data_IF_638748372741
#
_entry.id   IF_638748372741
#
_cell.length_a   1.000
_cell.length_b   1.000
_cell.length_c   1.000
_cell.angle_alpha   90.00
_cell.angle_beta   90.00
_cell.angle_gamma   90.00
#
_symmetry.space_group_name_H-M   'P 1'
#
loop_
_entity.id
_entity.type
_entity.pdbx_description
1 polymer ?
#
# COMPACT_ATOMS: atom_id res chain seq x y z
N UNK A 1 -13.49 1.10 -68.90
CA UNK A 1 -11.86 2.35 -68.71
C UNK A 1 -13.18 3.55 -68.22
N UNK A 2 -14.41 3.51 -68.79
CA UNK A 2 -15.14 4.69 -68.29
C UNK A 2 -15.30 4.62 -66.46
N UNK A 3 -16.15 3.49 -65.70
CA UNK A 3 -16.43 3.42 -64.75
C UNK A 3 -15.40 3.70 -63.72
N UNK A 4 -13.70 3.49 -64.20
CA UNK A 4 -12.64 3.33 -63.29
C UNK A 4 -12.10 4.97 -63.47
N UNK A 5 -13.04 5.52 -64.61
CA UNK A 5 -12.30 7.43 -64.79
C UNK A 5 -13.49 7.74 -63.79
N UNK A 6 -14.64 7.40 -63.84
CA UNK A 6 -15.70 7.63 -62.70
C UNK A 6 -15.38 7.90 -61.32
N UNK A 7 -14.86 6.73 -61.12
CA UNK A 7 -14.26 6.57 -59.58
C UNK A 7 -13.43 7.60 -59.01
N UNK A 8 -12.71 7.69 -60.05
CA UNK A 8 -11.69 8.63 -59.63
C UNK A 8 -11.41 10.38 -59.78
N UNK A 9 -12.41 10.42 -60.37
CA UNK A 9 -13.15 11.65 -60.92
C UNK A 9 -13.90 11.57 -59.52
N UNK A 10 -14.58 11.03 -58.51
CA UNK A 10 -15.52 10.72 -57.80
C UNK A 10 -15.07 11.14 -56.44
N UNK A 11 -13.97 10.43 -56.64
CA UNK A 11 -12.94 10.26 -55.20
C UNK A 11 -11.57 11.78 -55.12
N UNK A 12 -11.92 11.82 -56.31
CA UNK A 12 -10.61 13.40 -56.59
C UNK A 12 -12.00 14.56 -55.89
N UNK A 13 -13.31 14.59 -56.23
CA UNK A 13 -14.25 16.16 -56.34
C UNK A 13 -14.35 15.23 -54.32
N UNK A 14 -14.33 13.76 -53.80
CA UNK A 14 -14.88 13.75 -52.26
C UNK A 14 -13.35 14.49 -51.53
N UNK A 15 -11.72 14.03 -52.02
CA UNK A 15 -10.97 14.47 -51.15
C UNK A 15 -10.49 16.20 -51.36
N UNK A 16 -11.21 16.75 -52.72
CA UNK A 16 -11.57 18.34 -52.71
C UNK A 16 -12.45 18.31 -51.85
N UNK A 17 -13.28 18.14 -51.66
CA UNK A 17 -14.13 18.26 -50.47
C UNK A 17 -13.95 18.21 -49.37
N UNK A 18 -13.34 17.40 -48.81
CA UNK A 18 -12.32 16.90 -47.60
C UNK A 18 -11.75 17.93 -47.46
N UNK A 19 -10.73 18.15 -47.98
CA UNK A 19 -9.77 19.40 -47.93
C UNK A 19 -10.44 20.60 -48.02
N UNK A 20 -11.37 21.30 -48.51
CA UNK A 20 -12.33 22.80 -48.56
C UNK A 20 -12.74 22.34 -47.13
N UNK A 21 -13.24 21.46 -46.31
CA UNK A 21 -13.60 21.39 -44.98
C UNK A 21 -12.83 21.29 -43.81
N UNK A 22 -11.57 20.60 -43.99
CA UNK A 22 -10.24 20.88 -43.07
C UNK A 22 -9.41 22.01 -43.15
N UNK A 23 -9.95 23.13 -43.79
CA UNK A 23 -9.12 24.22 -43.80
C UNK A 23 -9.01 24.85 -42.99
N UNK A 24 -8.06 25.52 -42.12
CA UNK A 24 -8.24 26.17 -40.46
C UNK A 24 -8.75 27.52 -40.69
N UNK A 25 -8.99 27.97 -39.97
CA UNK A 25 -10.08 29.20 -39.88
C UNK A 25 -8.98 30.25 -40.48
N UNK A 26 -7.43 30.12 -40.17
CA UNK A 26 -6.42 30.72 -40.67
C UNK A 26 -6.09 30.81 -42.07
N UNK A 27 -6.33 29.72 -42.84
CA UNK A 27 -6.04 29.54 -44.21
C UNK A 27 -7.41 29.46 -44.95
N UNK A 28 -8.66 30.17 -44.35
CA UNK A 28 -9.62 30.69 -44.73
C UNK A 28 -9.87 32.11 -44.40
N UNK A 29 -8.96 32.60 -44.10
CA UNK A 29 -8.71 33.96 -44.00
C UNK A 29 -8.12 34.71 -44.70
N UNK A 30 -6.79 34.11 -45.36
CA UNK A 30 -5.99 33.92 -46.18
C UNK A 30 -6.37 33.85 -47.16
N UNK A 31 -7.09 32.86 -47.50
CA UNK A 31 -8.09 32.89 -49.04
C UNK A 31 -8.71 33.81 -49.40
N UNK A 32 -9.31 34.77 -47.98
CA UNK A 32 -10.31 35.77 -48.36
C UNK A 32 -9.33 37.20 -48.51
N UNK A 33 -8.30 36.87 -47.98
CA UNK A 33 -7.60 37.95 -48.38
C UNK A 33 -7.03 38.34 -49.53
N UNK A 34 -6.42 36.98 -50.13
CA UNK A 34 -6.10 36.56 -51.81
C UNK A 34 -6.65 37.20 -52.27
N UNK A 35 -8.19 36.81 -52.52
CA UNK A 35 -10.36 37.07 -53.44
C UNK A 35 -10.20 38.46 -53.07
N UNK A 36 -9.77 39.05 -52.06
CA UNK A 36 -10.17 40.77 -52.17
C UNK A 36 -9.11 41.65 -52.55
N UNK A 37 -7.76 41.09 -52.98
CA UNK A 37 -6.28 41.63 -53.52
C UNK A 37 -6.33 40.98 -55.04
N UNK A 38 -7.28 40.77 -55.80
CA UNK A 38 -7.37 40.59 -57.12
C UNK A 38 -7.24 39.29 -57.64
N UNK A 39 -7.03 38.05 -56.81
CA UNK A 39 -6.91 36.91 -57.02
C UNK A 39 -5.00 36.52 -57.00
N UNK A 40 -4.95 34.81 -57.16
CA UNK A 40 -3.70 34.60 -56.77
C UNK A 40 -2.86 34.97 -58.18
N UNK A 41 -2.92 34.88 -58.99
CA UNK A 41 -2.10 35.64 -60.45
C UNK A 41 -1.94 36.75 -59.83
N UNK A 42 -2.64 37.62 -59.26
CA UNK A 42 -2.20 39.49 -59.17
C UNK A 42 -1.31 39.60 -57.86
N UNK A 43 -1.75 38.56 -56.92
CA UNK A 43 -0.63 38.75 -55.63
C UNK A 43 0.52 38.76 -56.36
N UNK A 44 0.89 36.99 -56.81
CA UNK A 44 2.40 36.59 -57.37
C UNK A 44 2.70 37.68 -58.34
N UNK A 45 2.30 38.64 -58.94
CA UNK A 45 2.43 39.65 -59.84
C UNK A 45 2.97 40.43 -59.10
N UNK A 46 3.23 40.58 -57.66
CA UNK A 46 3.13 42.24 -57.24
C UNK A 46 4.26 41.99 -55.64
N UNK A 47 5.30 41.94 -56.14
CA UNK A 47 6.48 41.56 -55.02
C UNK A 47 5.75 42.03 -53.90
N UNK A 48 5.33 43.77 -53.49
CA UNK A 48 4.49 44.10 -52.49
C UNK A 48 3.40 43.31 -52.23
N UNK A 49 2.52 42.88 -52.79
CA UNK A 49 1.53 42.31 -52.25
C UNK A 49 1.75 41.07 -51.74
N UNK A 50 3.06 40.27 -52.18
CA UNK A 50 3.25 39.14 -51.84
C UNK A 50 3.92 39.32 -50.32
N UNK A 51 5.13 40.36 -49.79
CA UNK A 51 4.83 40.61 -48.83
C UNK A 51 4.40 41.20 -47.95
N UNK A 52 2.81 42.28 -47.91
CA UNK A 52 1.83 42.26 -47.55
C UNK A 52 1.16 40.77 -46.80
N UNK A 53 1.02 39.68 -47.87
CA UNK A 53 0.33 38.09 -47.69
C UNK A 53 1.50 37.85 -46.92
N UNK A 54 2.70 37.69 -46.55
CA UNK A 54 4.02 37.20 -45.69
C UNK A 54 4.12 37.62 -44.28
N UNK A 55 3.14 39.11 -44.34
CA UNK A 55 3.02 39.63 -43.14
C UNK A 55 1.57 39.28 -42.35
N UNK A 56 0.63 39.13 -42.97
CA UNK A 56 -0.44 39.07 -42.56
C UNK A 56 -0.60 37.25 -42.33
N UNK A 57 0.08 36.37 -42.94
CA UNK A 57 0.21 35.46 -42.56
C UNK A 57 1.16 35.08 -41.46
N UNK A 58 2.18 35.51 -40.96
CA UNK A 58 2.62 35.77 -39.19
C UNK A 58 1.94 36.21 -38.59
N UNK A 59 1.08 37.36 -38.67
CA UNK A 59 0.29 37.74 -37.68
C UNK A 59 -1.06 37.03 -37.01
N UNK A 60 -1.38 36.33 -38.24
CA UNK A 60 -2.05 34.88 -37.88
C UNK A 60 -1.61 33.97 -36.86
N UNK A 61 -0.68 33.48 -37.22
CA UNK A 61 0.12 32.46 -36.71
C UNK A 61 0.70 33.14 -35.29
N UNK A 62 1.00 34.11 -34.58
CA UNK A 62 1.56 35.18 -33.47
C UNK A 62 0.32 34.94 -33.02
N UNK A 63 -0.98 34.56 -33.62
CA UNK A 63 -2.19 34.95 -32.40
C UNK A 63 -2.86 33.63 -31.93
N UNK A 64 -2.12 32.88 -32.68
CA UNK A 64 -2.83 31.13 -32.57
C UNK A 64 -2.16 30.62 -31.01
N UNK A 65 -1.35 30.91 -29.99
CA UNK A 65 -1.10 30.47 -28.60
C UNK A 65 -0.28 29.01 -28.63
N UNK A 66 0.70 29.29 -29.31
CA UNK A 66 2.17 28.29 -29.33
C UNK A 66 3.43 28.99 -29.04
N UNK A 67 3.37 29.25 -28.09
CA UNK A 67 4.70 30.15 -27.53
C UNK A 67 5.73 28.84 -27.70
N UNK A 68 6.71 29.28 -28.59
CA UNK A 68 7.90 28.77 -28.36
C UNK A 68 8.54 29.85 -28.28
N UNK A 69 9.18 30.58 -26.70
CA UNK A 69 9.93 31.66 -26.10
C UNK A 69 11.16 31.01 -27.40
N UNK A 70 11.64 32.37 -28.26
CA UNK A 70 12.94 32.84 -28.57
C UNK A 70 12.80 33.85 -28.95
N UNK A 71 12.97 35.55 -27.69
CA UNK A 71 13.04 36.66 -27.92
C UNK A 71 14.77 36.52 -28.74
N UNK A 72 14.67 36.56 -30.32
CA UNK A 72 15.58 37.51 -30.45
C UNK A 72 15.38 38.64 -31.20
N UNK A 73 16.05 40.09 -31.07
CA UNK A 73 15.60 40.73 -31.95
C UNK A 73 16.67 40.96 -33.02
N UNK A 74 16.35 40.42 -34.43
CA UNK A 74 16.73 40.68 -35.11
C UNK A 74 16.70 42.18 -35.55
N UNK A 75 17.91 42.45 -36.47
CA UNK A 75 18.50 44.16 -37.06
C UNK A 75 17.17 43.88 -39.14
N UNK A 76 16.99 45.15 -38.54
CA UNK A 76 15.80 45.43 -39.61
C UNK A 76 16.13 45.00 -41.17
N UNK A 77 17.56 44.97 -41.44
CA UNK A 77 18.08 44.30 -42.52
C UNK A 77 17.65 43.43 -42.61
N UNK A 78 18.18 42.39 -41.94
CA UNK A 78 18.01 41.11 -41.77
C UNK A 78 16.41 40.38 -42.10
N UNK A 79 15.52 41.23 -41.58
CA UNK A 79 14.34 41.11 -41.84
C UNK A 79 13.73 41.31 -43.51
N UNK A 80 14.32 42.23 -43.85
CA UNK A 80 14.32 42.09 -45.23
C UNK A 80 14.63 41.10 -46.15
N UNK A 81 15.81 40.81 -45.70
CA UNK A 81 16.45 39.44 -46.27
C UNK A 81 15.79 38.64 -46.02
N UNK A 82 15.18 38.11 -45.31
CA UNK A 82 14.25 37.33 -44.47
C UNK A 82 13.12 37.10 -45.45
N UNK A 83 12.28 38.48 -45.61
CA UNK A 83 10.76 38.39 -46.77
C UNK A 83 10.91 38.43 -48.19
N UNK A 84 12.41 38.83 -48.69
CA UNK A 84 12.40 38.67 -50.24
C UNK A 84 13.10 37.08 -50.06
N UNK A 85 13.51 36.29 -49.19
CA UNK A 85 13.95 34.25 -49.29
C UNK A 85 12.54 34.06 -49.41
N UNK A 86 11.66 34.22 -48.75
CA UNK A 86 10.46 33.77 -48.11
C UNK A 86 9.56 34.49 -49.88
N UNK A 87 9.29 35.62 -50.31
CA UNK A 87 8.75 35.70 -51.79
C UNK A 87 9.71 34.53 -52.50
N UNK A 88 10.69 34.34 -52.66
CA UNK A 88 11.71 33.44 -53.73
C UNK A 88 11.06 32.07 -53.04
N UNK A 89 11.02 31.64 -51.94
CA UNK A 89 10.68 30.10 -51.49
C UNK A 89 9.08 29.95 -51.99
N UNK A 90 7.86 31.26 -51.98
CA UNK A 90 6.61 30.80 -52.12
C UNK A 90 6.68 31.03 -53.71
N UNK A 91 7.38 31.50 -54.49
CA UNK A 91 7.30 32.05 -55.92
C UNK A 91 7.90 30.61 -56.54
N UNK A 92 8.87 29.61 -55.80
CA UNK A 92 9.94 28.32 -56.10
C UNK A 92 8.61 27.31 -55.77
N UNK A 93 7.96 27.65 -54.96
CA UNK A 93 6.78 26.41 -54.42
C UNK A 93 5.58 26.47 -54.99
N UNK A 94 5.28 27.33 -55.80
CA UNK A 94 4.16 27.67 -56.55
C UNK A 94 4.62 26.99 -57.93
N UNK A 95 6.09 27.18 -58.32
CA UNK A 95 6.19 26.41 -59.84
C UNK A 95 6.37 25.33 -59.63
N UNK A 96 6.77 24.43 -58.39
CA UNK A 96 7.32 23.30 -58.63
C UNK A 96 5.70 22.40 -58.29
N UNK A 97 5.42 21.87 -59.35
CA UNK A 97 4.66 20.43 -59.45
C UNK A 97 4.36 19.92 -57.70
N UNK A 98 3.47 19.55 -57.75
CA UNK A 98 3.00 19.20 -56.23
C UNK A 98 3.58 17.74 -55.97
N UNK A 99 3.50 17.19 -57.23
CA UNK A 99 4.11 15.65 -57.12
C UNK A 99 5.30 15.24 -56.72
N UNK A 100 6.11 15.98 -57.44
CA UNK A 100 7.80 16.21 -56.69
C UNK A 100 7.96 16.14 -55.73
N UNK A 101 7.19 17.22 -54.68
CA UNK A 101 7.59 17.70 -53.19
C UNK A 101 6.71 16.56 -52.61
N UNK A 102 5.79 15.63 -53.05
CA UNK A 102 5.23 14.61 -52.62
C UNK A 102 6.10 13.51 -52.73
N UNK A 103 6.56 13.52 -53.85
CA UNK A 103 7.83 12.45 -53.68
C UNK A 103 8.82 11.94 -52.63
N UNK A 104 9.12 13.67 -53.31
CA UNK A 104 10.43 13.60 -52.02
C UNK A 104 10.09 13.50 -50.71
N UNK A 105 9.55 13.87 -49.94
CA UNK A 105 8.67 13.82 -48.96
C UNK A 105 8.71 12.30 -48.04
N UNK A 106 7.88 11.46 -48.82
CA UNK A 106 7.78 10.13 -48.73
C UNK A 106 8.94 9.15 -48.28
N UNK A 107 9.93 9.60 -49.54
CA UNK A 107 11.01 9.02 -49.56
C UNK A 107 12.20 9.04 -48.12
N UNK A 108 12.05 10.76 -47.97
CA UNK A 108 12.47 10.82 -46.39
C UNK A 108 11.75 10.11 -45.56
N UNK A 109 10.56 10.43 -45.44
CA UNK A 109 9.63 9.84 -44.23
C UNK A 109 10.08 8.45 -43.97
N UNK A 110 9.84 7.42 -45.37
CA UNK A 110 9.94 5.90 -45.39
C UNK A 110 11.53 5.63 -44.93
N UNK A 111 12.87 6.89 -45.11
CA UNK A 111 14.18 5.93 -44.34
C UNK A 111 13.75 6.49 -42.85
N UNK A 112 13.35 7.53 -42.44
CA UNK A 112 13.54 8.00 -41.42
C UNK A 112 12.63 6.94 -40.56
N UNK A 113 11.53 6.72 -41.02
CA UNK A 113 10.47 5.58 -40.29
C UNK A 113 11.35 4.28 -40.44
N UNK A 114 12.16 3.86 -41.38
CA UNK A 114 13.21 2.47 -40.96
C UNK A 114 13.74 2.82 -39.73
N UNK A 115 14.30 3.99 -39.80
CA UNK A 115 15.79 4.52 -38.81
C UNK A 115 14.93 3.88 -37.61
N UNK A 116 13.63 4.56 -37.24
CA UNK A 116 12.91 4.62 -36.13
C UNK A 116 12.34 3.12 -35.46
N UNK A 117 12.02 2.57 -36.71
CA UNK A 117 11.43 0.59 -36.27
C UNK A 117 12.77 0.15 -35.86
N UNK A 118 14.10 0.46 -36.42
CA UNK A 118 15.44 0.09 -35.95
C UNK A 118 15.72 0.06 -34.74
N UNK A 119 15.55 1.45 -34.44
CA UNK A 119 16.37 2.06 -32.79
C UNK A 119 14.69 1.54 -32.30
N UNK A 120 13.76 1.51 -31.89
CA UNK A 120 12.21 0.63 -31.38
C UNK A 120 13.06 -0.74 -31.25
N UNK A 121 13.89 -1.66 -32.16
CA UNK A 121 13.79 -3.28 -32.31
C UNK A 121 15.55 -3.15 -31.20
N UNK A 122 16.10 -2.81 -31.42
CA UNK A 122 17.02 -2.05 -30.47
C UNK A 122 17.07 -1.79 -29.21
N UNK A 123 16.18 -1.14 -29.21
CA UNK A 123 15.80 -0.19 -27.77
C UNK A 123 14.79 -1.40 -27.10
N UNK A 124 14.10 -2.11 -27.85
CA UNK A 124 13.09 -3.10 -27.47
C UNK A 124 13.92 -4.60 -26.45
N UNK A 125 15.44 -4.92 -27.41
CA UNK A 125 16.08 -5.77 -27.04
C UNK A 125 17.36 -5.37 -26.17
N UNK A 126 17.77 -4.46 -25.86
CA UNK A 126 18.12 -3.82 -24.90
C UNK A 126 17.41 -3.49 -23.93
N UNK A 127 16.11 -3.57 -23.82
CA UNK A 127 15.02 -3.29 -22.65
C UNK A 127 14.98 -4.97 -21.79
N UNK A 128 14.54 -5.72 -22.79
CA UNK A 128 14.73 -7.47 -22.73
C UNK A 128 15.93 -8.25 -22.35
N UNK A 129 16.64 -7.95 -22.31
CA UNK A 129 17.81 -8.13 -22.05
C UNK A 129 18.70 -7.67 -20.80
N UNK A 130 18.09 -5.99 -20.53
CA UNK A 130 18.03 -6.01 -19.16
C UNK A 130 17.10 -5.98 -18.12
N UNK A 131 15.58 -6.62 -18.71
CA UNK A 131 14.71 -7.12 -17.55
C UNK A 131 14.74 -9.06 -17.37
N UNK A 132 15.53 -9.60 -18.34
CA UNK A 132 15.99 -10.58 -18.60
C UNK A 132 17.04 -11.10 -17.43
N UNK A 133 18.26 -9.85 -17.41
CA UNK A 133 19.41 -9.93 -16.59
C UNK A 133 19.17 -9.41 -15.13
N UNK A 134 17.96 -8.91 -15.04
CA UNK A 134 17.39 -8.40 -13.80
C UNK A 134 16.91 -8.89 -12.98
N UNK A 135 15.80 -10.10 -14.27
CA UNK A 135 15.16 -11.52 -13.34
C UNK A 135 15.83 -12.54 -13.05
N UNK A 136 16.80 -13.15 -14.02
CA UNK A 136 17.68 -13.53 -13.96
C UNK A 136 18.95 -13.52 -12.82
N UNK A 137 19.56 -12.03 -12.50
CA UNK A 137 19.85 -12.26 -10.72
C UNK A 137 19.08 -11.52 -9.71
N UNK A 138 17.65 -11.55 -9.81
CA UNK A 138 16.52 -11.46 -8.90
C UNK A 138 16.31 -13.25 -8.45
N UNK A 139 16.35 -14.41 -9.86
CA UNK A 139 16.69 -15.70 -9.54
C UNK A 139 17.71 -16.25 -8.58
N UNK A 140 18.80 -15.42 -9.22
CA UNK A 140 20.26 -16.01 -8.49
C UNK A 140 20.38 -15.53 -7.20
N UNK A 141 19.70 -13.85 -6.50
CA UNK A 141 19.75 -14.55 -5.41
C UNK A 141 18.80 -14.98 -4.22
N UNK A 142 18.75 -16.18 -3.96
CA UNK A 142 18.04 -17.10 -2.99
C UNK A 142 17.21 -16.20 -2.59
N UNK A 143 15.70 -16.96 -2.27
CA UNK A 143 14.17 -16.61 -2.53
C UNK A 143 14.59 -16.09 -0.62
N UNK A 144 15.52 -16.56 0.01
CA UNK A 144 16.25 -16.08 1.28
C UNK A 144 16.51 -14.42 1.59
N UNK A 145 17.33 -13.66 0.32
CA UNK A 145 17.47 -12.44 0.63
C UNK A 145 16.17 -11.27 0.81
N UNK A 146 14.89 -11.85 0.44
CA UNK A 146 13.67 -11.32 0.09
C UNK A 146 13.25 -10.62 1.22
N UNK A 147 13.91 -11.32 3.03
CA UNK A 147 13.31 -11.43 4.28
C UNK A 147 14.28 -10.55 5.16
N UNK A 148 13.83 -9.76 5.30
CA UNK A 148 13.70 -8.05 6.24
C UNK A 148 14.47 -8.55 7.28
N UNK A 149 13.70 -9.25 7.99
CA UNK A 149 14.22 -9.38 9.78
C UNK A 149 15.27 -10.22 9.45
N UNK A 150 17.16 -10.23 9.61
CA UNK A 150 17.97 -10.74 10.24
C UNK A 150 18.05 -12.27 10.84
N UNK A 151 17.38 -11.69 12.09
CA UNK A 151 17.14 -13.31 12.91
C UNK A 151 16.07 -14.60 11.92
N UNK A 152 15.49 -14.10 11.02
CA UNK A 152 14.46 -14.56 10.55
C UNK A 152 15.17 -15.36 9.44
N UNK A 153 15.57 -14.24 8.37
CA UNK A 153 16.70 -14.26 7.72
C UNK A 153 17.43 -15.92 7.87
N UNK A 154 18.60 -15.82 9.29
CA UNK A 154 19.19 -17.17 9.70
C UNK A 154 18.28 -18.38 9.47
N UNK A 155 17.41 -18.44 10.41
CA UNK A 155 16.46 -19.46 10.28
C UNK A 155 16.21 -20.25 9.06
N UNK A 156 15.64 -19.17 8.29
CA UNK A 156 14.69 -19.56 6.88
C UNK A 156 16.14 -20.23 5.79
N UNK A 157 17.56 -19.37 5.75
CA UNK A 157 18.71 -19.68 5.25
C UNK A 157 18.54 -21.33 5.61
N UNK A 158 18.94 -21.83 7.23
CA UNK A 158 19.44 -22.81 7.97
C UNK A 158 18.78 -24.11 7.47
N UNK A 159 17.61 -23.61 7.61
CA UNK A 159 16.46 -24.98 6.75
C UNK A 159 16.11 -24.80 5.44
N UNK A 160 16.90 -23.93 4.70
CA UNK A 160 17.05 -24.28 3.25
C UNK A 160 15.24 -23.81 2.35
N UNK A 161 14.86 -23.20 3.45
CA UNK A 161 12.93 -22.85 2.24
C UNK A 161 13.42 -21.74 1.68
N UNK A 162 12.68 -22.21 -0.05
CA UNK A 162 12.49 -21.27 -1.06
C UNK A 162 11.88 -20.58 -1.12
N UNK A 163 10.44 -20.33 -1.42
CA UNK A 163 9.20 -19.56 -0.98
C UNK A 163 8.42 -19.48 0.04
N UNK A 164 8.30 -20.81 0.28
CA UNK A 164 7.80 -20.81 1.63
C UNK A 164 7.63 -22.00 2.66
N UNK A 165 7.49 -21.58 3.75
CA UNK A 165 7.89 -22.81 4.87
C UNK A 165 6.38 -23.05 5.56
N UNK A 166 6.26 -24.79 5.89
CA UNK A 166 5.29 -24.87 6.54
C UNK A 166 5.07 -24.13 8.19
N UNK A 167 4.01 -23.39 8.52
CA UNK A 167 3.65 -22.66 9.42
C UNK A 167 4.31 -23.00 11.11
N UNK A 168 3.86 -24.18 10.93
CA UNK A 168 4.10 -25.27 11.78
C UNK A 168 5.74 -25.25 12.42
N UNK A 169 7.22 -26.03 11.35
CA UNK A 169 7.80 -26.20 11.08
C UNK A 169 8.48 -24.53 10.97
N UNK A 170 8.58 -23.85 10.56
CA UNK A 170 9.04 -22.64 10.67
C UNK A 170 9.18 -21.97 12.38
N UNK A 171 7.98 -21.99 13.16
CA UNK A 171 7.74 -21.68 14.41
C UNK A 171 8.37 -22.65 15.43
N UNK A 172 8.55 -23.63 15.02
CA UNK A 172 9.41 -24.57 15.36
C UNK A 172 11.04 -23.73 15.24
N UNK A 173 11.47 -23.80 14.24
CA UNK A 173 12.76 -23.51 14.28
C UNK A 173 13.01 -22.11 14.70
N UNK A 174 12.44 -21.43 14.56
CA UNK A 174 12.13 -20.43 15.37
C UNK A 174 12.25 -20.39 16.88
N UNK A 175 11.85 -20.91 17.85
CA UNK A 175 11.98 -21.63 18.91
C UNK A 175 13.33 -21.88 18.86
N UNK A 176 13.94 -22.84 18.07
CA UNK A 176 15.10 -23.97 18.57
C UNK A 176 16.08 -22.90 18.19
N UNK A 177 16.09 -22.32 17.34
CA UNK A 177 17.54 -21.02 16.62
C UNK A 177 17.54 -20.22 18.13
N UNK A 178 16.19 -19.24 18.89
CA UNK A 178 16.61 -18.87 20.40
C UNK A 178 16.87 -19.71 21.08
N UNK A 179 16.81 -21.12 21.56
CA UNK A 179 17.49 -21.91 22.37
C UNK A 179 18.49 -21.71 22.38
N UNK A 180 19.05 -22.11 20.70
CA UNK A 180 20.16 -22.52 20.86
C UNK A 180 21.39 -21.11 21.05
N UNK A 181 20.96 -20.13 20.72
CA UNK A 181 21.54 -18.93 21.23
C UNK A 181 21.62 -18.68 22.69
N UNK A 182 21.09 -18.91 23.34
CA UNK A 182 20.76 -18.53 24.73
C UNK A 182 21.58 -19.84 25.34
N UNK A 183 21.52 -21.06 25.18
CA UNK A 183 22.55 -22.25 25.66
C UNK A 183 23.90 -21.77 24.86
N UNK A 184 24.38 -21.38 23.62
CA UNK A 184 25.81 -20.52 23.13
C UNK A 184 26.07 -19.47 24.07
N UNK A 185 25.05 -18.74 24.40
CA UNK A 185 25.67 -16.88 25.32
C UNK A 185 26.09 -17.69 26.40
N UNK A 186 25.01 -19.01 27.08
CA UNK A 186 25.73 -19.82 28.88
C UNK A 186 27.03 -20.07 28.62
N UNK A 187 27.44 -20.93 27.40
CA UNK A 187 28.36 -22.00 27.53
C UNK A 187 29.81 -20.78 26.99
N UNK A 188 29.64 -19.37 26.26
CA UNK A 188 30.49 -18.27 26.32
C UNK A 188 30.64 -17.73 27.51
N UNK A 189 29.71 -17.32 28.41
CA UNK A 189 30.00 -16.74 29.86
C UNK A 189 30.74 -17.48 30.88
N UNK A 190 30.12 -19.43 30.62
CA UNK A 190 31.35 -19.85 32.04
C UNK A 190 32.71 -20.38 31.33
N UNK A 191 32.89 -20.25 30.17
CA UNK A 191 34.62 -20.21 29.41
C UNK A 191 34.73 -19.07 30.22
N UNK A 192 34.37 -17.97 29.80
CA UNK A 192 34.88 -16.24 30.05
C UNK A 192 35.41 -16.64 31.85
N UNK A 193 34.08 -16.88 32.39
CA UNK A 193 34.95 -16.95 33.63
C UNK A 193 35.84 -17.19 33.95
N UNK A 194 35.69 -19.11 33.74
CA UNK A 194 36.73 -19.76 33.75
C UNK A 194 38.24 -19.70 33.38
N UNK A 195 37.83 -18.63 32.82
CA UNK A 195 39.53 -18.15 32.16
C UNK A 195 39.99 -17.07 32.50
N UNK A 196 39.59 -16.37 32.97
CA UNK A 196 39.49 -15.27 34.76
C UNK A 196 39.64 -15.21 35.72
N UNK A 197 39.00 -16.29 35.83
CA UNK A 197 39.52 -17.11 37.30
C UNK A 197 40.73 -18.46 37.23
N UNK A 198 40.92 -18.20 36.03
CA UNK A 198 42.58 -19.12 35.57
C UNK A 198 43.88 -18.60 34.94
N UNK A 199 43.91 -16.90 34.64
CA UNK A 199 44.48 -16.27 34.71
C UNK A 199 45.19 -15.84 35.48
N UNK A 200 46.70 -16.82 36.13
CA UNK A 200 47.78 -16.48 36.77
C UNK A 200 48.71 -15.44 35.33
N UNK A 201 49.14 -14.27 35.53
CA UNK A 201 49.79 -13.13 34.90
C UNK A 201 50.80 -14.00 34.39
N UNK A 202 50.50 -13.77 32.70
CA UNK A 202 51.50 -13.87 31.50
C UNK A 202 51.23 -13.22 30.25
N UNK A 203 51.47 -12.48 29.92
CA UNK A 203 50.88 -11.49 28.23
C UNK A 203 51.69 -12.08 27.52
N UNK A 204 51.04 -12.93 26.56
CA UNK A 204 51.07 -13.06 25.72
C UNK A 204 49.36 -12.90 24.68
N UNK A 205 50.16 -12.10 23.25
CA UNK A 205 48.98 -11.89 22.24
C UNK A 205 49.00 -12.91 21.83
N UNK A 206 47.54 -13.69 21.84
CA UNK A 206 47.10 -14.42 20.49
C UNK A 206 46.34 -14.31 19.42
N UNK A 207 47.42 -13.58 18.61
CA UNK A 207 46.23 -13.50 17.40
C UNK A 207 44.95 -14.97 17.02
N UNK A 208 43.90 -14.79 17.85
CA UNK A 208 42.72 -15.47 17.25
C UNK A 208 42.74 -14.85 15.96
N UNK A 209 42.69 -15.83 15.05
CA UNK A 209 42.52 -15.40 13.71
C UNK A 209 40.85 -15.81 13.45
N UNK A 210 40.22 -15.19 13.76
CA UNK A 210 38.63 -14.89 13.59
C UNK A 210 38.47 -15.19 11.86
N UNK A 211 38.18 -16.36 11.73
CA UNK A 211 37.72 -16.73 10.56
C UNK A 211 36.76 -15.90 9.82
N UNK A 212 37.09 -14.91 8.71
CA UNK A 212 36.03 -13.92 8.25
C UNK A 212 34.98 -14.97 7.80
N UNK A 213 34.56 -15.89 7.43
CA UNK A 213 33.58 -16.47 6.31
C UNK A 213 33.01 -17.60 7.85
N UNK A 214 32.81 -17.43 8.95
CA UNK A 214 32.02 -18.09 10.19
C UNK A 214 30.35 -17.38 9.76
N UNK A 215 29.44 -17.99 9.57
CA UNK A 215 27.91 -17.28 9.93
C UNK A 215 27.44 -16.68 11.32
N UNK A 216 28.27 -17.44 12.41
CA UNK A 216 28.30 -17.20 13.82
C UNK A 216 28.90 -15.41 14.00
N UNK A 217 29.48 -14.71 13.25
CA UNK A 217 29.82 -13.61 13.58
C UNK A 217 28.81 -13.17 14.05
N UNK A 218 27.20 -13.23 13.55
CA UNK A 218 26.31 -12.43 13.93
C UNK A 218 25.78 -13.32 15.35
N UNK A 219 26.95 -14.18 15.88
CA UNK A 219 26.39 -14.42 17.22
C UNK A 219 27.35 -13.94 18.29
N UNK A 220 27.81 -12.92 18.32
CA UNK A 220 28.86 -12.14 19.17
C UNK A 220 28.19 -11.12 19.79
N UNK A 221 27.09 -11.02 19.30
CA UNK A 221 25.88 -9.92 19.85
C UNK A 221 24.53 -10.85 21.30
N UNK A 222 25.11 -10.03 22.43
CA UNK A 222 23.77 -10.81 23.20
C UNK A 222 22.41 -11.03 22.68
N UNK A 223 21.84 -11.82 22.82
CA UNK A 223 20.45 -12.23 22.74
C UNK A 223 19.56 -11.03 23.26
N UNK A 224 18.94 -9.85 22.96
CA UNK A 224 18.03 -8.71 23.70
C UNK A 224 16.94 -9.21 24.35
N UNK A 225 16.29 -9.27 25.32
CA UNK A 225 14.78 -9.83 26.07
C UNK A 225 14.97 -11.19 26.15
N UNK A 226 15.82 -11.58 26.50
CA UNK A 226 16.35 -13.65 27.28
C UNK A 226 15.25 -13.80 28.09
N UNK A 227 14.46 -12.56 28.88
CA UNK A 227 13.13 -13.13 29.73
C UNK A 227 12.05 -13.67 28.27
N UNK A 228 12.29 -13.10 27.54
CA UNK A 228 11.27 -13.74 26.67
C UNK A 228 10.98 -15.03 26.41
N UNK A 229 12.12 -15.62 26.30
CA UNK A 229 12.67 -17.40 25.97
C UNK A 229 11.61 -18.09 27.24
N UNK A 230 11.60 -17.79 28.42
CA UNK A 230 10.46 -18.26 29.39
C UNK A 230 8.77 -18.90 29.22
N UNK A 231 8.72 -17.61 28.05
CA UNK A 231 7.29 -18.03 27.08
C UNK A 231 7.40 -18.62 26.15
N UNK A 232 8.58 -19.19 25.34
CA UNK A 232 8.41 -19.16 23.86
C UNK A 232 8.27 -21.03 24.26
N UNK A 233 7.58 -21.39 24.87
CA UNK A 233 6.78 -22.98 25.56
C UNK A 233 5.93 -23.80 24.23
N UNK A 234 5.86 -24.96 23.97
CA UNK A 234 5.53 -25.69 22.72
C UNK A 234 4.02 -25.40 22.68
N UNK A 235 3.55 -25.37 24.10
CA UNK A 235 2.18 -25.40 23.92
C UNK A 235 1.73 -23.59 23.19
N UNK A 236 2.17 -23.21 23.51
CA UNK A 236 2.12 -21.60 23.08
C UNK A 236 2.08 -21.43 21.57
N UNK A 237 3.06 -21.95 21.13
CA UNK A 237 3.32 -21.82 19.84
C UNK A 237 2.15 -22.04 18.44
N UNK A 238 1.02 -22.45 19.29
CA UNK A 238 -0.32 -22.24 18.38
C UNK A 238 -0.71 -20.87 18.30
N UNK A 239 -0.22 -19.89 18.87
CA UNK A 239 -0.62 -18.47 18.75
C UNK A 239 0.03 -18.02 18.12
N UNK A 240 1.47 -17.88 17.94
CA UNK A 240 2.53 -17.24 17.13
C UNK A 240 1.87 -17.87 15.81
N UNK A 241 1.59 -19.46 15.15
CA UNK A 241 1.41 -20.16 14.36
C UNK A 241 0.14 -19.37 13.81
N UNK A 242 -0.63 -18.75 14.31
CA UNK A 242 -1.90 -18.13 14.25
C UNK A 242 -1.68 -16.69 13.41
N UNK A 243 -0.98 -16.11 14.23
CA UNK A 243 -0.91 -14.83 13.50
C UNK A 243 0.73 -14.52 12.30
N UNK A 244 1.34 -15.59 12.19
CA UNK A 244 2.36 -15.69 11.33
C UNK A 244 1.41 -15.98 9.77
N UNK A 245 0.40 -17.15 9.82
CA UNK A 245 -0.27 -17.74 9.00
C UNK A 245 -1.82 -17.28 9.49
N UNK A 246 -2.20 -16.55 9.34
CA UNK A 246 -3.59 -15.21 9.40
C UNK A 246 -5.04 -16.05 8.76
N UNK A 247 -4.59 -16.90 7.46
CA UNK A 247 -5.21 -17.39 6.64
C UNK A 247 -5.72 -18.58 6.96
N UNK A 248 -4.64 -19.14 8.26
CA UNK A 248 -4.90 -20.64 8.56
C UNK A 248 -4.41 -21.72 7.06
N UNK A 249 -3.21 -21.18 6.18
CA UNK A 249 -2.64 -22.20 4.76
C UNK A 249 -2.47 -23.37 5.15
N UNK A 250 -1.41 -23.11 6.52
CA UNK A 250 -0.69 -24.33 6.95
C UNK A 250 0.88 -23.82 6.59
N UNK A 251 0.80 -23.02 5.43
CA UNK A 251 2.41 -22.65 5.15
C UNK A 251 2.75 -20.78 5.16
N UNK A 252 3.87 -20.25 5.41
CA UNK A 252 4.01 -18.84 5.76
C UNK A 252 4.94 -18.76 4.27
N UNK A 253 4.85 -17.55 3.67
CA UNK A 253 5.15 -17.23 2.47
C UNK A 253 6.30 -16.10 3.23
N UNK A 254 7.09 -16.12 2.23
CA UNK A 254 8.13 -14.47 2.59
C UNK A 254 7.29 -13.62 3.25
N UNK A 255 6.00 -13.22 2.42
CA UNK A 255 5.45 -11.81 2.18
C UNK A 255 5.21 -11.84 4.08
N UNK A 256 4.48 -13.06 4.16
CA UNK A 256 3.79 -13.36 5.70
C UNK A 256 4.55 -13.00 6.36
N UNK A 257 5.68 -13.51 6.75
CA UNK A 257 6.82 -13.38 7.82
C UNK A 257 7.65 -11.75 7.64
N UNK A 258 7.77 -11.23 6.47
CA UNK A 258 8.12 -9.99 6.67
C UNK A 258 6.70 -9.20 6.90
N UNK A 259 5.64 -9.69 6.84
CA UNK A 259 4.40 -8.52 7.41
C UNK A 259 4.58 -8.66 8.58
N UNK A 260 4.58 -9.90 9.27
CA UNK A 260 4.51 -10.24 10.59
C UNK A 260 5.85 -9.38 11.32
N UNK A 261 7.14 -9.34 10.43
CA UNK A 261 8.01 -8.49 11.46
C UNK A 261 8.37 -7.17 11.39
N UNK A 262 7.80 -6.82 10.03
CA UNK A 262 7.66 -5.33 10.10
C UNK A 262 6.42 -4.89 10.54
N UNK A 263 5.34 -5.67 11.33
CA UNK A 263 4.29 -4.94 12.06
C UNK A 263 5.03 -4.71 13.80
N UNK A 264 6.34 -5.29 14.03
CA UNK A 264 6.70 -4.91 15.31
C UNK A 264 7.31 -3.25 15.29
N UNK A 265 6.67 -2.75 16.58
CA UNK A 265 7.77 -1.82 17.49
C UNK A 265 8.93 -1.42 17.00
N UNK A 266 9.12 -0.18 16.44
CA UNK A 266 10.31 0.06 16.29
C UNK A 266 11.69 -0.01 17.34
N UNK A 267 11.39 0.15 18.10
CA UNK A 267 12.01 -0.21 19.86
C UNK A 267 11.96 -1.40 20.06
N UNK A 268 11.16 -2.51 19.98
CA UNK A 268 11.46 -3.54 20.51
C UNK A 268 12.11 -4.95 19.64
N UNK A 269 12.36 -5.56 20.61
CA UNK A 269 13.55 -7.02 19.81
C UNK A 269 12.54 -8.16 19.23
N UNK A 270 12.63 -8.58 18.21
CA UNK A 270 12.16 -9.87 17.74
C UNK A 270 11.88 -11.17 18.94
N UNK A 271 12.45 -10.87 19.96
CA UNK A 271 12.28 -12.04 21.14
C UNK A 271 11.42 -11.47 21.86
N UNK A 272 10.81 -10.04 22.21
CA UNK A 272 9.84 -9.45 22.69
C UNK A 272 8.54 -9.36 22.16
N UNK A 273 8.67 -9.00 20.43
CA UNK A 273 7.22 -9.35 19.51
C UNK A 273 7.19 -10.48 20.00
N UNK A 274 7.74 -11.61 19.56
CA UNK A 274 7.06 -13.14 19.47
C UNK A 274 7.01 -13.29 21.06
N UNK A 275 7.19 -12.83 22.16
CA UNK A 275 6.79 -12.81 23.49
C UNK A 275 5.40 -12.39 23.72
N UNK A 276 5.00 -11.60 23.11
CA UNK A 276 3.64 -10.64 22.62
C UNK A 276 2.90 -11.69 22.73
N UNK A 277 2.96 -12.33 21.00
CA UNK A 277 2.06 -13.70 20.60
C UNK A 277 2.07 -14.59 20.86
N UNK A 278 2.77 -14.85 22.14
CA UNK A 278 2.92 -16.24 22.80
C UNK A 278 2.29 -16.11 24.09
N UNK A 279 2.55 -14.86 24.51
CA UNK A 279 1.64 -14.36 26.18
C UNK A 279 1.09 -12.90 26.22
N UNK A 280 1.49 -12.50 25.49
CA UNK A 280 0.87 -10.68 26.11
C UNK A 280 -0.14 -10.37 25.23
N UNK A 281 -0.76 -11.06 24.01
CA UNK A 281 -1.66 -11.48 23.59
C UNK A 281 -2.83 -11.42 24.78
N UNK A 282 -2.69 -12.76 25.18
CA UNK A 282 -3.85 -13.42 26.21
C UNK A 282 -3.92 -12.70 27.70
N UNK A 283 -2.95 -11.98 27.83
CA UNK A 283 -2.81 -11.01 28.75
C UNK A 283 -3.58 -9.58 28.82
N UNK A 284 -3.13 -9.36 27.55
CA UNK A 284 -4.03 -8.31 27.21
C UNK A 284 -5.88 -8.24 27.07
N UNK A 285 -5.75 -9.43 26.06
CA UNK A 285 -7.74 -10.03 25.96
C UNK A 285 -8.10 -10.40 27.59
N UNK A 286 -7.21 -11.41 28.52
CA UNK A 286 -7.56 -11.06 29.48
C UNK A 286 -8.02 -9.75 30.35
N UNK A 287 -7.36 -8.40 30.31
CA UNK A 287 -7.25 -7.63 30.76
C UNK A 287 -8.78 -7.06 29.69
N UNK A 288 -9.27 -6.77 28.66
CA UNK A 288 -10.40 -6.38 28.15
C UNK A 288 -11.49 -7.44 28.47
N UNK A 289 -11.33 -8.74 28.77
CA UNK A 289 -12.35 -9.28 29.33
C UNK A 289 -13.04 -8.71 30.60
N UNK A 290 -12.00 -8.56 31.56
CA UNK A 290 -12.15 -7.85 32.89
C UNK A 290 -12.65 -6.46 32.57
N UNK A 291 -12.52 -5.61 31.86
CA UNK A 291 -13.04 -4.38 32.08
C UNK A 291 -14.26 -4.55 31.05
N UNK A 292 -14.71 -5.47 30.18
CA UNK A 292 -15.92 -5.45 29.79
C UNK A 292 -17.02 -6.02 30.89
N UNK A 293 -16.43 -7.24 31.78
CA UNK A 293 -17.61 -7.64 32.92
C UNK A 293 -17.90 -6.14 33.58
N UNK A 294 -16.87 -5.55 34.02
CA UNK A 294 -16.71 -4.39 35.12
C UNK A 294 -17.67 -3.03 34.70
N UNK A 295 -17.74 -3.14 33.14
CA UNK A 295 -18.86 -2.13 32.36
C UNK A 295 -20.29 -2.99 32.79
N UNK A 296 -20.44 -4.25 32.63
CA UNK A 296 -21.89 -4.93 31.95
C UNK A 296 -22.14 -4.72 33.86
N UNK A 297 -21.14 -4.70 34.74
CA UNK A 297 -21.67 -4.79 36.29
C UNK A 297 -22.52 -3.44 36.40
N UNK A 298 -21.52 -2.62 36.09
CA UNK A 298 -21.92 -1.03 35.77
C UNK A 298 -23.44 -0.63 35.63
N UNK A 299 -23.43 -1.26 34.01
CA UNK A 299 -24.46 -1.12 33.34
C UNK A 299 -26.07 -2.08 33.80
N UNK A 300 -25.34 -2.98 35.02
CA UNK A 300 -26.73 -3.41 35.37
C UNK A 300 -27.40 -2.83 36.25
N UNK A 301 -26.35 -2.42 37.45
CA UNK A 301 -26.60 -1.40 38.31
C UNK A 301 -27.29 -0.20 38.03
N UNK A 302 -26.87 0.58 36.81
CA UNK A 302 -27.88 1.69 36.19
C UNK A 302 -29.20 1.43 35.94
N UNK A 303 -29.49 0.34 35.13
CA UNK A 303 -30.35 -0.90 34.82
C UNK A 303 -31.20 -0.69 36.06
N UNK A 304 -30.92 -1.18 37.35
CA UNK A 304 -31.79 -1.20 38.11
C UNK A 304 -32.69 0.62 38.97
N UNK A 305 -31.51 1.08 38.48
CA UNK A 305 -31.74 2.83 39.54
C UNK A 305 -32.75 3.75 38.73
N UNK A 306 -32.24 3.32 36.84
CA UNK A 306 -32.90 4.14 35.77
C UNK A 306 -34.54 3.59 35.66
N UNK A 307 -35.05 1.85 35.98
CA UNK A 307 -35.74 1.60 36.45
C UNK A 307 -36.91 1.93 37.60
N UNK A 308 -36.28 2.66 38.40
CA UNK A 308 -36.70 3.54 39.83
C UNK A 308 -37.18 4.92 39.58
N UNK A 309 -36.19 5.05 39.13
CA UNK A 309 -36.47 6.51 38.70
C UNK A 309 -36.72 7.26 37.70
N UNK A 310 -36.46 6.69 36.23
CA UNK A 310 -36.97 7.12 35.08
C UNK A 310 -37.67 5.52 34.62
N UNK A 311 -38.88 5.32 34.24
CA UNK A 311 -39.31 4.02 34.11
C UNK A 311 -39.94 4.51 32.35
N UNK A 312 -39.49 5.26 31.60
CA UNK A 312 -39.76 5.65 30.13
C UNK A 312 -38.67 5.14 29.36
N UNK A 313 -37.76 5.43 30.24
CA UNK A 313 -36.38 4.63 29.50
C UNK A 313 -35.49 3.33 29.86
N UNK A 314 -36.89 2.98 30.75
CA UNK A 314 -36.58 1.35 31.23
C UNK A 314 -36.26 0.35 29.71
N UNK A 315 -37.54 0.18 29.25
CA UNK A 315 -37.54 -0.47 27.91
C UNK A 315 -36.22 -0.52 27.09
N UNK A 316 -36.08 0.87 26.67
CA UNK A 316 -34.80 0.59 25.88
C UNK A 316 -33.36 0.46 26.28
N UNK A 317 -33.45 0.37 27.49
CA UNK A 317 -32.01 0.09 28.49
C UNK A 317 -31.93 -1.62 28.62
N UNK A 318 -33.66 -2.47 29.08
CA UNK A 318 -33.60 -3.50 29.00
C UNK A 318 -33.17 -4.10 27.41
N UNK A 319 -33.51 -3.66 26.48
CA UNK A 319 -33.96 -4.30 25.26
C UNK A 319 -32.18 -4.45 24.49
N UNK A 320 -31.50 -2.67 25.15
CA UNK A 320 -30.06 -2.61 24.75
C UNK A 320 -28.75 -3.76 25.85
N UNK A 321 -29.09 -4.62 26.67
CA UNK A 321 -29.02 -5.20 27.63
C UNK A 321 -29.43 -6.68 27.34
N UNK A 322 -30.55 -7.09 26.62
CA UNK A 322 -30.44 -8.37 26.22
C UNK A 322 -29.71 -8.81 24.54
N UNK A 323 -29.64 -8.18 23.85
CA UNK A 323 -28.91 -7.96 22.98
C UNK A 323 -27.57 -7.67 23.19
N UNK A 324 -26.55 -6.99 23.50
CA UNK A 324 -25.48 -6.82 24.15
C UNK A 324 -24.89 -8.01 24.69
N UNK A 325 -25.24 -8.34 25.76
CA UNK A 325 -24.85 -8.98 26.76
C UNK A 325 -24.62 -10.53 26.45
N UNK A 326 -25.44 -10.87 25.36
CA UNK A 326 -25.28 -12.19 24.68
C UNK A 326 -24.56 -12.49 23.88
N UNK A 327 -24.04 -11.56 22.99
CA UNK A 327 -22.84 -11.98 21.98
C UNK A 327 -21.43 -11.32 22.80
N UNK A 328 -21.95 -10.12 23.43
CA UNK A 328 -20.46 -9.71 23.74
C UNK A 328 -19.99 -11.28 25.30
N UNK A 329 -21.07 -11.27 26.11
CA UNK A 329 -20.48 -12.72 27.33
C UNK A 329 -20.15 -14.20 26.70
N UNK A 330 -20.58 -13.70 25.34
CA UNK A 330 -20.23 -15.45 24.65
C UNK A 330 -18.56 -15.00 24.52
N UNK A 331 -18.57 -13.98 23.80
CA UNK A 331 -17.15 -13.80 22.95
C UNK A 331 -16.16 -13.51 24.57
N UNK A 332 -16.78 -12.71 25.40
CA UNK A 332 -15.43 -12.66 26.54
C UNK A 332 -15.94 -14.15 28.05
N UNK A 333 -16.32 -15.28 27.37
CA UNK A 333 -16.42 -17.08 28.08
C UNK A 333 -15.43 -17.76 27.35
N UNK A 334 -15.51 -17.10 25.74
CA UNK A 334 -14.78 -17.92 25.47
C UNK A 334 -12.95 -17.82 25.42
N UNK A 335 -12.56 -17.04 25.68
CA UNK A 335 -11.02 -16.12 25.76
C UNK A 335 -10.45 -17.25 27.01
N UNK A 336 -9.61 -18.16 26.32
CA UNK A 336 -8.67 -18.53 27.84
C UNK A 336 -8.05 -17.04 28.77
N UNK A 337 -8.06 -17.20 29.36
CA UNK A 337 -7.65 -16.36 30.94
C UNK A 337 -6.47 -16.38 31.48
N UNK A 338 -5.82 -15.81 31.32
CA UNK A 338 -4.33 -15.28 32.18
C UNK A 338 -4.23 -14.79 32.99
N UNK A 339 -5.42 -15.30 34.37
CA UNK A 339 -5.70 -14.24 35.76
C UNK A 339 -4.61 -13.26 36.40
N UNK A 340 -3.01 -13.93 36.60
CA UNK A 340 -1.92 -13.63 37.23
C UNK A 340 -0.56 -14.04 36.45
N UNK A 341 -0.81 -12.79 35.85
CA UNK A 341 0.46 -12.48 35.03
C UNK A 341 1.21 -11.19 36.50
N UNK A 342 2.36 -11.64 36.78
CA UNK A 342 3.42 -10.72 37.19
C UNK A 342 3.77 -9.30 37.02
N UNK A 343 3.88 -8.17 37.44
CA UNK A 343 3.63 -6.70 37.28
C UNK A 343 4.36 -6.08 36.11
N UNK A 344 5.98 -6.84 36.12
CA UNK A 344 6.65 -6.34 35.80
C UNK A 344 6.80 -7.41 33.72
N UNK A 345 5.59 -7.96 33.84
CA UNK A 345 5.49 -8.79 32.59
C UNK A 345 4.13 -8.44 32.08
N UNK A 346 3.22 -7.46 32.82
CA UNK A 346 2.61 -6.61 31.79
C UNK A 346 2.99 -5.07 31.54
N UNK A 347 3.69 -5.00 32.56
CA UNK A 347 5.03 -3.55 31.79
C UNK A 347 5.54 -3.59 30.66
N UNK A 348 6.36 -4.86 30.44
CA UNK A 348 6.37 -5.12 29.02
C UNK A 348 5.96 -5.13 27.39
N UNK A 349 4.75 -5.06 27.69
CA UNK A 349 3.86 -4.73 26.72
C UNK A 349 2.69 -3.47 26.70
N UNK A 350 2.68 -2.78 27.98
CA UNK A 350 1.91 -1.64 28.31
C UNK A 350 1.80 -0.42 27.21
N UNK A 351 3.21 -0.36 26.52
CA UNK A 351 3.12 0.56 25.60
C UNK A 351 2.61 0.10 24.34
N UNK A 352 2.68 -1.06 23.47
CA UNK A 352 2.22 -1.08 22.55
C UNK A 352 0.53 -1.69 22.58
N UNK A 353 0.62 -2.48 23.83
CA UNK A 353 -1.23 -2.26 23.75
C UNK A 353 -2.00 -0.75 24.08
N UNK A 354 -1.27 0.06 24.79
CA UNK A 354 -2.03 1.15 25.00
C UNK A 354 -1.57 2.02 23.48
N UNK A 355 -0.88 1.82 23.27
CA UNK A 355 -1.24 2.38 21.48
C UNK A 355 -1.65 2.19 20.75
N UNK A 356 -2.20 0.42 20.64
CA UNK A 356 -3.15 -0.37 20.00
C UNK A 356 -4.49 0.82 20.13
N UNK A 357 -4.71 0.83 21.51
CA UNK A 357 -6.09 0.87 22.13
C UNK A 357 -6.14 2.90 21.82
N UNK A 358 -4.91 3.66 21.72
CA UNK A 358 -4.99 4.86 20.86
C UNK A 358 -5.82 4.61 19.75
N UNK A 359 -4.90 3.98 18.88
CA UNK A 359 -5.14 3.90 17.42
C UNK A 359 -6.43 4.12 17.13
N UNK A 360 -6.76 2.96 17.79
CA UNK A 360 -8.37 2.28 17.69
C UNK A 360 -9.24 3.46 18.20
N UNK A 361 -8.84 4.06 19.23
CA UNK A 361 -10.09 4.96 19.94
C UNK A 361 -9.87 6.31 19.07
N UNK A 362 -8.93 7.06 18.71
CA UNK A 362 -8.82 7.57 17.41
C UNK A 362 -9.56 7.34 16.42
N UNK A 363 -9.76 6.23 15.90
CA UNK A 363 -10.24 5.91 14.99
C UNK A 363 -11.76 6.16 14.81
N UNK A 364 -12.02 5.47 16.10
CA UNK A 364 -13.80 5.75 16.42
C UNK A 364 -13.83 7.09 17.11
N UNK A 365 -13.17 7.72 17.57
CA UNK A 365 -13.45 9.34 17.32
C UNK A 365 -13.76 10.09 16.20
N UNK A 366 -12.67 9.73 15.10
CA UNK A 366 -12.83 10.69 14.20
C UNK A 366 -14.39 10.00 12.93
N UNK A 367 -14.64 8.90 13.33
CA UNK A 367 -15.93 8.53 12.65
C UNK A 367 -17.67 8.97 14.08
N UNK A 368 -17.00 9.65 15.24
CA UNK A 368 -18.02 10.23 16.11
C UNK A 368 -19.05 8.31 16.61
N UNK A 369 -17.95 7.61 16.64
CA UNK A 369 -18.58 6.67 17.04
C UNK A 369 -19.69 5.33 16.55
N UNK A 370 -20.01 5.79 15.12
CA UNK A 370 -21.34 5.87 14.60
C UNK A 370 -20.79 4.69 13.28
N UNK A 371 -20.88 3.48 13.80
CA UNK A 371 -20.87 2.21 12.93
C UNK A 371 -21.61 1.69 12.32
N UNK A 372 -21.83 1.90 10.79
CA UNK A 372 -23.25 1.77 10.14
C UNK A 372 -22.55 0.20 9.62
N UNK A 373 -21.33 -0.12 8.91
CA UNK A 373 -21.03 -1.17 8.09
C UNK A 373 -19.92 -1.80 8.29
N UNK A 374 -19.74 -3.19 7.55
CA UNK A 374 -18.54 -3.42 8.00
C UNK A 374 -16.90 -2.73 7.45
N UNK A 375 -17.38 -1.99 6.33
CA UNK A 375 -16.20 -0.98 5.79
C UNK A 375 -15.65 0.33 6.48
N UNK A 376 -16.34 0.62 7.46
CA UNK A 376 -16.28 1.61 9.03
C UNK A 376 -15.48 0.45 9.67
N UNK A 377 -15.59 -0.37 9.85
CA UNK A 377 -15.06 -1.51 10.89
C UNK A 377 -13.37 -1.49 10.06
N UNK A 378 -13.41 -2.00 9.01
CA UNK A 378 -11.78 -2.04 8.27
C UNK A 378 -11.17 -1.24 8.33
N UNK A 379 -11.75 0.37 7.87
CA UNK A 379 -11.02 1.35 8.00
C UNK A 379 -10.89 2.02 9.50
N UNK A 380 -11.30 1.23 10.27
CA UNK A 380 -11.02 2.27 11.85
C UNK A 380 -9.60 0.92 12.26
N UNK A 381 -9.73 -0.19 11.44
CA UNK A 381 -8.51 -1.01 11.85
C UNK A 381 -7.52 -0.78 11.23
N UNK A 382 -7.38 0.12 10.07
CA UNK A 382 -6.37 0.22 9.06
C UNK A 382 -5.93 -1.01 8.84
N UNK A 383 -6.54 -2.12 8.11
CA UNK A 383 -6.36 -3.29 7.83
C UNK A 383 -5.75 -4.39 8.53
N UNK A 384 -5.89 -3.74 9.77
CA UNK A 384 -5.63 -4.82 11.02
C UNK A 384 -7.27 -5.78 11.04
N UNK A 385 -6.87 -6.98 11.13
CA UNK A 385 -7.38 -8.81 11.53
C UNK A 385 -8.61 -7.88 12.53
N UNK A 386 -9.82 -8.09 12.51
CA UNK A 386 -10.65 -8.12 13.68
C UNK A 386 -10.57 -8.63 15.11
N UNK A 387 -9.91 -10.05 14.72
CA UNK A 387 -9.94 -11.09 15.84
C UNK A 387 -8.32 -10.89 16.78
N UNK A 388 -7.38 -10.04 16.60
CA UNK A 388 -7.12 -9.36 17.18
C UNK A 388 -7.16 -8.00 17.99
N UNK A 389 -8.37 -6.97 17.64
CA UNK A 389 -8.62 -5.65 17.54
C UNK A 389 -10.01 -5.83 18.44
N UNK A 390 -10.90 -6.86 18.21
CA UNK A 390 -12.28 -7.21 18.44
C UNK A 390 -12.53 -6.78 20.46
N UNK A 391 -11.84 -7.08 21.14
CA UNK A 391 -11.84 -7.45 22.59
C UNK A 391 -11.62 -5.44 22.86
N UNK A 392 -10.75 -5.20 22.27
CA UNK A 392 -10.41 -3.34 22.45
C UNK A 392 -11.26 -2.56 21.45
N UNK A 393 -11.97 -2.88 20.42
CA UNK A 393 -13.52 -2.22 19.96
C UNK A 393 -14.53 -2.06 20.99
N UNK A 394 -14.96 -3.74 20.98
CA UNK A 394 -15.74 -3.60 22.35
C UNK A 394 -16.03 -2.65 23.59
N UNK A 395 -14.46 -2.70 24.02
CA UNK A 395 -14.45 -2.04 25.61
C UNK A 395 -14.49 -0.56 25.07
N UNK A 396 -13.88 0.00 24.39
CA UNK A 396 -14.22 1.48 23.69
C UNK A 396 -15.79 1.79 23.73
N UNK A 397 -16.27 1.11 22.50
CA UNK A 397 -17.74 1.18 22.47
C UNK A 397 -18.57 0.78 23.57
N UNK A 398 -18.46 0.47 24.58
CA UNK A 398 -19.24 -0.56 25.85
C UNK A 398 -18.96 1.08 26.25
N UNK A 399 -17.77 1.41 26.89
CA UNK A 399 -17.40 2.34 27.61
C UNK A 399 -18.17 3.75 27.15
N UNK A 400 -18.63 4.03 25.70
CA UNK A 400 -19.27 5.27 25.16
C UNK A 400 -20.74 4.98 25.29
N UNK A 401 -21.17 3.59 25.27
CA UNK A 401 -22.69 3.13 25.51
C UNK A 401 -23.02 3.67 27.08
N UNK A 402 -22.02 3.22 28.02
CA UNK A 402 -22.12 3.27 29.54
C UNK A 402 -22.47 4.95 29.86
N UNK A 403 -21.44 5.91 29.33
CA UNK A 403 -21.83 6.77 29.02
C UNK A 403 -23.01 7.39 28.66
N UNK A 404 -23.85 7.01 27.49
CA UNK A 404 -25.26 6.99 27.69
C UNK A 404 -26.06 6.82 28.22
N UNK A 405 -25.97 5.40 28.49
CA UNK A 405 -27.13 4.87 29.91
C UNK A 405 -27.25 5.91 31.16
N UNK A 406 -25.52 6.11 30.94
CA UNK A 406 -25.88 7.40 32.95
C UNK A 406 -26.69 8.54 32.64
N UNK A 407 -26.83 8.95 31.32
CA UNK A 407 -27.54 9.99 30.84
C UNK A 407 -29.51 9.73 31.02
N UNK A 408 -29.89 8.52 30.66
CA UNK A 408 -30.85 7.68 30.86
C UNK A 408 -31.08 8.08 32.55
N UNK A 409 -30.65 7.92 33.38
CA UNK A 409 -30.65 8.48 34.37
C UNK A 409 -31.61 10.05 34.89
N UNK A 410 -30.95 10.66 34.03
CA UNK A 410 -31.13 12.45 34.16
C UNK A 410 -32.44 12.48 33.08
N UNK A 411 -32.49 12.25 31.95
CA UNK A 411 -33.10 12.51 31.13
C UNK A 411 -34.03 11.66 30.50
N UNK A 412 -35.27 12.24 29.63
CA UNK A 412 -35.59 11.04 28.64
C UNK A 412 -34.43 10.72 27.60
N UNK A 413 -34.60 9.96 26.79
CA UNK A 413 -33.26 9.37 25.76
C UNK A 413 -34.22 9.78 24.55
N UNK A 414 -33.83 9.27 23.17
CA UNK A 414 -34.68 8.84 22.26
C UNK A 414 -34.25 7.77 22.01
N UNK A 415 -35.91 6.92 21.50
CA UNK A 415 -35.21 5.53 21.51
C UNK A 415 -34.19 4.67 20.55
N UNK A 416 -33.93 5.40 19.32
CA UNK A 416 -32.77 5.45 18.53
C UNK A 416 -31.41 5.44 19.07
N UNK A 417 -31.31 6.51 20.12
CA UNK A 417 -29.90 6.37 21.18
C UNK A 417 -29.21 5.43 21.39
N UNK A 418 -29.75 4.15 21.85
CA UNK A 418 -29.73 2.97 22.28
C UNK A 418 -29.65 2.15 21.20
N UNK A 419 -30.51 2.47 20.21
CA UNK A 419 -30.73 1.11 19.76
C UNK A 419 -29.76 1.20 18.71
N UNK A 420 -29.21 2.60 18.24
CA UNK A 420 -27.93 2.59 16.99
C UNK A 420 -26.88 1.98 17.86
N UNK A 421 -26.66 2.27 19.00
CA UNK A 421 -25.62 1.46 20.25
C UNK A 421 -25.49 0.17 20.02
N UNK A 422 -26.67 -0.85 20.35
CA UNK A 422 -27.03 -2.33 20.29
C UNK A 422 -26.21 -2.21 18.47
N UNK A 423 -26.98 -1.85 17.78
CA UNK A 423 -26.72 -2.04 16.34
C UNK A 423 -25.11 -1.71 16.33
N UNK A 424 -24.33 -0.96 16.32
CA UNK A 424 -22.50 -0.98 16.18
C UNK A 424 -22.26 -2.24 16.88
N UNK A 425 -23.05 -2.65 17.98
CA UNK A 425 -22.28 -3.80 18.83
C UNK A 425 -22.73 -5.33 17.11
N UNK A 426 -23.34 -5.27 17.11
CA UNK A 426 -24.32 -5.81 15.84
C UNK A 426 -23.48 -6.04 14.79
N UNK A 427 -22.80 -5.29 14.28
CA UNK A 427 -22.03 -4.93 13.24
C UNK A 427 -20.66 -5.21 13.36
N UNK A 428 -20.44 -5.14 14.54
CA UNK A 428 -18.59 -5.64 15.06
C UNK A 428 -19.04 -7.21 15.64
N UNK A 429 -20.05 -7.83 15.68
CA UNK A 429 -19.98 -9.35 15.75
C UNK A 429 -20.70 -9.67 14.41
N UNK A 430 -20.94 -9.19 13.80
CA UNK A 430 -21.62 -9.52 12.54
C UNK A 430 -19.71 -9.88 11.19
N UNK A 431 -19.46 -8.81 11.70
CA UNK A 431 -18.05 -8.24 11.13
C UNK A 431 -17.09 -10.00 11.41
N UNK A 432 -17.10 -10.29 12.84
CA UNK A 432 -16.63 -11.06 13.41
C UNK A 432 -17.13 -12.40 13.36
N UNK A 433 -18.17 -12.54 13.02
CA UNK A 433 -18.93 -13.82 11.98
C UNK A 433 -18.78 -14.22 10.23
N UNK A 434 -18.35 -12.94 9.95
CA UNK A 434 -18.03 -12.90 8.38
C UNK A 434 -16.53 -13.68 8.58
N UNK A 435 -15.87 -12.87 9.36
CA UNK A 435 -14.55 -13.68 9.18
C UNK A 435 -14.22 -14.77 9.85
N UNK A 436 -15.23 -15.45 10.65
CA UNK A 436 -15.00 -16.93 11.27
C UNK A 436 -15.56 -17.96 10.32
N UNK A 437 -16.72 -17.37 9.18
CA UNK A 437 -17.56 -17.78 8.06
C UNK A 437 -16.14 -18.29 6.83
N UNK A 438 -15.81 -17.28 6.58
CA UNK A 438 -14.49 -17.32 5.75
C UNK A 438 -13.22 -18.55 6.06
N UNK A 439 -12.80 -18.13 6.96
CA UNK A 439 -12.01 -19.01 8.09
C UNK A 439 -12.36 -20.30 7.56
N UNK A 440 -13.69 -20.75 8.68
CA UNK A 440 -14.17 -22.08 8.20
C UNK A 440 -14.57 -23.07 6.77
N UNK A 441 -14.62 -21.93 5.81
CA UNK A 441 -15.17 -22.28 4.38
C UNK A 441 -13.77 -22.86 4.12
N UNK A 442 -12.67 -21.71 4.40
CA UNK A 442 -11.19 -22.78 3.96
C UNK A 442 -10.91 -23.60 4.15
N UNK A 443 -10.91 -24.14 5.75
CA UNK A 443 -10.49 -25.43 6.64
C UNK A 443 -11.26 -26.35 6.08
N UNK A 444 -12.72 -26.56 5.52
CA UNK A 444 -13.40 -27.46 4.63
C UNK A 444 -12.88 -28.00 3.79
N UNK A 445 -12.34 -26.76 2.85
CA UNK A 445 -11.81 -27.38 1.07
C UNK A 445 -10.49 -27.72 1.04
N UNK A 446 -9.46 -28.39 2.54
CA UNK A 446 -8.79 -28.90 2.57
C UNK A 446 -9.07 -29.77 2.80
N UNK A 447 -9.70 -30.75 3.48
CA UNK A 447 -10.43 -32.03 3.65
C UNK A 447 -10.65 -33.15 3.27
N UNK A 448 -11.14 -32.40 1.74
CA UNK A 448 -11.64 -32.80 0.64
C UNK A 448 -10.88 -33.37 -0.42
N UNK A 449 -9.30 -32.82 -0.51
CA UNK A 449 -7.77 -33.16 -1.29
C UNK A 449 -7.33 -33.60 -0.41
#
# INVERSE_FOLDING_TARGET
>A
MDEMSSNIKEIKETMMRMFATMLTPQEKSIELWIKQNGGEKAVLASDQKCAEMVRYEAKLTASSGQTVSSKVKMPEEDAKKGETRAIANLKKEYREGIQVIIQENLDNFSKGFQLDLNNLGKDLGNKIIHEGDRVIQHLNRGPHNRIKDMMIFHVWKDQGWMGSAKTRSLVFAIRDYFMKRVEHEHHKLVRTEREFRTRSISPAPKEDKEDEDDPVAYLGVPLPDNWAMGYLQVKRLQYLQQVIDPNGSGFTTISDINAFTCARPADWSLPRWISYWTIGWQISATRYCIQIEELFSQIFLLQKKIAMQMPGNKRYVNEYIDFTWRYVTALTSSIDRYDSPSLTLKEQFKDYVDSQEKDIKDGLEAIQYKIENMNTITSILHGKQIEQSVLVLLTLLMRRHLAKIHLCLKMEIDERELDDASSAIGVVIDALWARFSELKGRTFSKSET
#
